data_IF_730272965024
#
_entry.id   IF_730272965024
#
_cell.length_a   1.000
_cell.length_b   1.000
_cell.length_c   1.000
_cell.angle_alpha   90.00
_cell.angle_beta   90.00
_cell.angle_gamma   90.00
#
_symmetry.space_group_name_H-M   'P 1'
#
loop_
_entity.id
_entity.type
_entity.pdbx_description
1 polymer ?
#
# COMPACT_ATOMS: atom_id res chain seq x y z
N UNK A 1 34.15 78.82 -35.66
CA UNK A 1 33.96 77.76 -36.53
C UNK A 1 34.67 76.23 -36.23
N UNK A 2 35.86 76.14 -35.54
CA UNK A 2 36.08 74.91 -35.02
C UNK A 2 35.46 74.13 -34.27
N UNK A 3 34.34 74.53 -33.15
CA UNK A 3 33.71 73.58 -32.23
C UNK A 3 32.26 73.60 -33.17
N UNK A 4 31.78 73.74 -34.27
CA UNK A 4 30.50 73.85 -35.19
C UNK A 4 30.91 72.31 -35.99
N UNK A 5 32.44 72.51 -36.33
CA UNK A 5 32.61 71.10 -37.44
C UNK A 5 32.98 70.23 -36.52
N UNK A 6 33.66 70.03 -35.38
CA UNK A 6 33.64 68.84 -34.50
C UNK A 6 32.30 68.24 -33.91
N UNK A 7 31.02 69.05 -33.65
CA UNK A 7 29.80 68.26 -33.36
C UNK A 7 28.94 67.79 -34.71
N UNK A 8 29.35 68.51 -35.87
CA UNK A 8 28.58 67.99 -36.72
C UNK A 8 29.59 66.60 -37.49
N UNK A 9 30.81 66.59 -37.03
CA UNK A 9 31.72 65.00 -37.70
C UNK A 9 31.00 64.09 -36.08
N UNK A 10 30.74 64.57 -34.92
CA UNK A 10 30.77 63.82 -33.93
C UNK A 10 29.26 63.07 -33.93
N UNK A 11 28.01 64.11 -34.09
CA UNK A 11 26.76 63.41 -34.80
C UNK A 11 26.92 62.63 -36.34
N UNK A 12 27.28 62.91 -36.87
CA UNK A 12 27.16 61.99 -38.50
C UNK A 12 28.23 60.29 -37.95
N UNK A 13 28.90 60.90 -37.01
CA UNK A 13 29.75 59.44 -37.00
C UNK A 13 28.93 58.80 -36.16
N UNK A 14 28.12 58.88 -34.89
CA UNK A 14 27.18 58.47 -34.23
C UNK A 14 25.75 58.22 -35.15
N UNK A 15 25.35 59.20 -36.24
CA UNK A 15 23.99 58.11 -36.92
C UNK A 15 24.47 57.33 -37.84
N UNK A 16 26.02 57.00 -38.25
CA UNK A 16 26.38 56.34 -39.18
C UNK A 16 26.96 54.97 -38.40
N UNK A 17 26.87 55.00 -37.01
CA UNK A 17 27.07 53.93 -36.37
C UNK A 17 25.94 53.06 -35.97
N UNK A 18 24.48 53.73 -36.23
CA UNK A 18 23.82 52.88 -36.08
C UNK A 18 22.96 51.67 -36.51
N UNK A 19 23.52 51.72 -38.15
CA UNK A 19 23.23 50.20 -38.76
C UNK A 19 23.92 49.46 -38.49
N UNK A 20 25.28 50.08 -37.60
CA UNK A 20 26.07 48.80 -37.06
C UNK A 20 26.17 48.07 -35.76
N UNK A 21 24.70 48.97 -34.75
CA UNK A 21 24.87 47.99 -33.63
C UNK A 21 23.25 47.11 -33.58
N UNK A 22 23.04 46.87 -35.36
CA UNK A 22 22.11 45.26 -35.19
C UNK A 22 23.42 43.93 -35.05
N UNK A 23 23.17 43.51 -34.12
CA UNK A 23 23.68 42.35 -33.46
C UNK A 23 23.88 41.40 -34.97
N UNK A 24 25.21 41.09 -35.14
CA UNK A 24 26.19 40.26 -36.08
C UNK A 24 26.55 39.22 -35.26
N UNK A 25 25.43 39.05 -34.28
CA UNK A 25 25.42 37.41 -33.78
C UNK A 25 25.04 36.45 -35.02
N UNK A 26 25.73 35.16 -35.32
CA UNK A 26 25.10 34.24 -35.81
C UNK A 26 23.67 33.98 -34.94
N UNK A 27 22.52 34.51 -35.87
CA UNK A 27 21.35 33.87 -35.07
C UNK A 27 20.96 32.85 -34.76
N UNK A 28 21.76 31.62 -33.86
CA UNK A 28 21.17 30.73 -33.45
C UNK A 28 20.03 30.50 -33.85
N UNK A 29 19.30 29.42 -34.32
CA UNK A 29 18.08 29.21 -34.38
C UNK A 29 17.44 29.32 -33.13
N UNK A 30 16.17 29.73 -32.89
CA UNK A 30 15.80 29.49 -31.59
C UNK A 30 15.37 28.05 -31.23
N UNK A 31 16.29 27.82 -30.31
CA UNK A 31 16.11 25.92 -29.88
C UNK A 31 14.83 25.80 -30.28
N UNK A 32 14.11 24.62 -31.13
CA UNK A 32 13.10 24.23 -31.61
C UNK A 32 12.42 24.13 -30.25
N UNK A 33 11.28 24.32 -30.11
CA UNK A 33 10.75 23.74 -28.87
C UNK A 33 10.20 22.56 -29.07
N UNK A 34 10.55 21.85 -28.41
CA UNK A 34 10.65 20.44 -28.37
C UNK A 34 8.98 19.81 -28.08
N UNK A 35 8.90 18.60 -29.30
CA UNK A 35 7.32 18.48 -29.72
C UNK A 35 6.83 18.33 -27.71
N UNK A 36 5.38 18.89 -27.68
CA UNK A 36 4.88 18.72 -26.61
C UNK A 36 4.74 16.61 -25.89
N UNK A 37 5.16 17.02 -25.09
CA UNK A 37 4.52 15.19 -24.76
C UNK A 37 4.01 15.17 -23.33
N UNK A 38 2.82 14.26 -23.23
CA UNK A 38 2.42 14.02 -21.50
C UNK A 38 2.97 13.95 -20.71
N UNK A 39 4.35 13.83 -20.97
CA UNK A 39 5.49 14.05 -19.78
C UNK A 39 6.06 15.45 -20.00
N UNK A 40 5.38 16.15 -20.38
CA UNK A 40 5.91 17.75 -20.25
C UNK A 40 6.43 18.69 -18.77
N UNK A 41 6.38 18.15 -17.99
CA UNK A 41 6.75 18.61 -16.16
C UNK A 41 7.92 18.00 -15.70
N UNK A 42 8.37 18.50 -14.67
CA UNK A 42 9.34 17.89 -13.82
C UNK A 42 9.21 16.85 -12.95
N UNK A 43 10.48 15.84 -13.59
CA UNK A 43 10.16 14.47 -12.84
C UNK A 43 11.91 14.06 -12.27
N UNK A 44 12.01 13.08 -11.10
CA UNK A 44 12.83 12.99 -10.62
C UNK A 44 13.94 11.70 -11.31
N UNK A 45 14.70 11.68 -10.74
CA UNK A 45 15.33 10.35 -10.91
C UNK A 45 15.04 8.90 -10.33
N UNK A 46 13.91 9.36 -9.25
CA UNK A 46 13.93 7.90 -8.72
C UNK A 46 12.00 7.78 -8.77
N UNK A 47 12.23 8.82 -10.15
CA UNK A 47 10.72 8.21 -10.42
C UNK A 47 10.83 7.57 -11.81
N UNK A 48 10.12 6.54 -12.20
CA UNK A 48 9.46 5.71 -13.45
C UNK A 48 8.14 6.01 -13.83
N UNK A 49 8.09 6.46 -15.03
CA UNK A 49 6.64 5.82 -15.55
C UNK A 49 7.00 4.87 -16.58
N UNK A 50 6.13 3.93 -16.40
CA UNK A 50 6.17 2.41 -17.53
C UNK A 50 5.29 1.79 -17.13
N UNK A 51 4.66 1.16 -18.66
CA UNK A 51 3.30 0.26 -18.87
C UNK A 51 4.32 -1.17 -18.30
N UNK A 52 3.30 -2.34 -17.69
CA UNK A 52 3.32 -3.69 -16.98
C UNK A 52 4.29 -4.35 -17.66
N UNK A 53 5.46 -5.34 -17.83
CA UNK A 53 6.59 -5.63 -17.70
C UNK A 53 8.07 -4.92 -17.80
N UNK A 54 7.45 -3.23 -16.86
CA UNK A 54 8.90 -2.55 -16.88
C UNK A 54 9.19 -1.92 -18.45
N UNK A 55 7.91 -1.50 -18.88
CA UNK A 55 8.49 -1.34 -20.39
C UNK A 55 8.05 0.56 -20.05
N UNK A 56 9.43 1.55 -20.94
CA UNK A 56 9.37 2.57 -20.35
C UNK A 56 7.97 3.46 -21.24
N UNK A 57 7.29 4.46 -20.60
CA UNK A 57 6.44 5.00 -21.08
C UNK A 57 6.55 6.40 -22.08
N UNK A 58 8.30 6.98 -21.49
CA UNK A 58 8.57 8.20 -22.32
C UNK A 58 9.20 8.13 -23.49
N UNK A 59 9.55 6.70 -24.16
CA UNK A 59 10.24 6.77 -25.38
C UNK A 59 9.37 6.75 -26.37
N UNK A 60 7.54 6.68 -26.03
CA UNK A 60 6.33 6.56 -26.98
C UNK A 60 6.40 5.06 -27.61
N UNK A 61 7.36 4.39 -27.37
CA UNK A 61 7.67 2.55 -27.92
C UNK A 61 6.12 1.95 -27.90
N UNK A 62 4.78 2.39 -26.91
CA UNK A 62 3.53 2.10 -27.77
C UNK A 62 2.72 2.98 -27.62
N UNK A 63 3.11 4.51 -28.20
CA UNK A 63 2.65 5.56 -28.63
C UNK A 63 1.94 5.88 -26.74
N UNK A 64 1.45 7.26 -27.42
CA UNK A 64 1.09 8.25 -26.29
C UNK A 64 -1.19 8.29 -26.45
N UNK A 65 -1.35 7.57 -27.33
CA UNK A 65 -2.93 7.92 -27.34
C UNK A 65 -3.61 7.07 -26.13
N UNK A 66 -2.84 6.31 -25.71
CA UNK A 66 -3.13 5.53 -24.23
C UNK A 66 -2.97 6.30 -22.82
N UNK A 67 -2.37 7.40 -23.00
CA UNK A 67 -1.99 8.56 -21.84
C UNK A 67 -2.84 9.46 -21.70
N UNK A 68 -4.00 9.11 -21.69
CA UNK A 68 -5.53 10.68 -21.64
C UNK A 68 -5.64 9.86 -20.62
N UNK A 69 -7.07 10.87 -20.10
CA UNK A 69 -7.77 10.96 -19.28
C UNK A 69 -7.33 10.22 -17.94
N UNK A 70 -8.08 9.29 -17.46
CA UNK A 70 -7.62 9.03 -15.78
C UNK A 70 -6.31 8.46 -16.23
N UNK A 71 -5.51 7.39 -17.43
CA UNK A 71 -4.22 7.49 -17.18
C UNK A 71 -3.15 8.06 -17.78
N UNK A 72 -3.62 9.61 -17.42
CA UNK A 72 -3.15 10.54 -17.79
C UNK A 72 -1.68 10.52 -17.03
N UNK A 73 -0.30 10.73 -17.27
CA UNK A 73 1.14 11.07 -16.36
C UNK A 73 0.42 12.19 -15.79
N UNK A 74 1.31 12.26 -14.37
CA UNK A 74 1.17 13.46 -13.60
C UNK A 74 2.59 13.59 -12.71
N UNK A 75 3.22 14.30 -11.94
CA UNK A 75 4.44 14.33 -11.27
C UNK A 75 3.97 13.97 -10.07
N UNK A 76 5.04 12.92 -9.65
CA UNK A 76 4.99 12.07 -8.91
C UNK A 76 6.35 12.17 -8.05
N UNK A 77 6.09 11.66 -6.70
CA UNK A 77 7.31 11.79 -6.10
C UNK A 77 7.67 11.25 -4.49
N UNK A 78 8.41 10.31 -3.69
CA UNK A 78 7.80 9.83 -2.88
C UNK A 78 8.92 9.95 -1.74
N UNK A 79 8.74 10.21 -0.47
CA UNK A 79 10.06 10.33 0.49
C UNK A 79 9.55 9.75 1.83
N UNK A 80 9.97 9.42 2.55
CA UNK A 80 10.24 8.73 3.97
C UNK A 80 10.52 9.92 5.39
N UNK A 81 9.78 9.88 6.07
CA UNK A 81 10.57 9.99 7.34
C UNK A 81 10.47 9.64 8.59
N UNK A 82 11.47 9.91 9.64
CA UNK A 82 11.29 9.18 10.81
C UNK A 82 10.40 9.67 12.48
N UNK A 83 9.22 8.97 12.76
CA UNK A 83 8.36 9.18 13.38
C UNK A 83 8.85 9.72 14.97
N UNK A 84 9.97 8.65 15.37
CA UNK A 84 11.29 8.84 16.31
C UNK A 84 10.36 7.66 17.32
N UNK A 85 9.41 6.56 17.28
CA UNK A 85 8.73 5.47 17.64
C UNK A 85 9.28 3.91 17.12
N UNK A 86 9.86 3.29 18.29
CA UNK A 86 9.53 2.24 17.59
C UNK A 86 8.57 1.18 17.57
N UNK A 87 8.58 0.17 15.94
CA UNK A 87 7.77 -0.03 16.15
C UNK A 87 7.88 -1.58 15.66
N UNK A 88 7.38 -2.84 15.84
CA UNK A 88 7.33 -4.22 15.40
C UNK A 88 6.24 -4.84 13.97
N UNK A 89 6.30 -4.78 12.63
CA UNK A 89 5.68 -5.27 11.82
C UNK A 89 4.10 -4.34 12.17
N UNK A 90 4.46 -2.70 12.01
CA UNK A 90 3.25 -1.63 11.78
C UNK A 90 2.25 -1.87 11.08
N UNK A 91 0.96 -1.26 11.53
CA UNK A 91 -0.07 -1.53 10.66
C UNK A 91 -0.50 0.23 10.52
N UNK A 92 -0.60 1.04 9.20
CA UNK A 92 -1.07 2.14 9.58
C UNK A 92 -2.81 2.28 8.80
N UNK A 93 -3.12 2.78 9.53
CA UNK A 93 -4.80 3.32 8.94
C UNK A 93 -4.83 5.03 9.20
N UNK A 94 -5.63 5.31 8.58
CA UNK A 94 -6.38 6.81 8.22
C UNK A 94 -7.87 6.98 8.56
N UNK A 95 -8.59 7.84 9.45
CA UNK A 95 -9.58 7.98 9.51
C UNK A 95 -10.06 9.49 8.91
N UNK A 96 -11.22 9.94 8.47
CA UNK A 96 -11.52 11.25 7.92
C UNK A 96 -10.73 12.17 8.85
N UNK A 97 -10.22 12.22 10.01
CA UNK A 97 -9.78 12.92 10.87
C UNK A 97 -8.12 12.94 11.02
N UNK A 98 -7.36 11.98 11.02
CA UNK A 98 -6.63 11.23 11.16
C UNK A 98 -5.99 10.03 10.60
N UNK A 99 -4.12 10.18 10.87
CA UNK A 99 -3.17 9.17 10.77
C UNK A 99 -3.07 8.53 11.79
N UNK A 100 -2.87 6.94 11.91
CA UNK A 100 -2.72 6.39 12.99
C UNK A 100 -1.70 5.28 12.42
N UNK A 101 -0.87 4.80 13.22
CA UNK A 101 -0.21 3.61 13.00
C UNK A 101 0.49 3.29 14.62
N UNK A 102 0.40 1.30 14.78
CA UNK A 102 0.51 0.74 15.95
C UNK A 102 1.87 0.63 16.21
N UNK A 103 2.25 1.24 17.90
CA UNK A 103 3.31 1.21 18.10
C UNK A 103 3.60 -0.33 19.03
N UNK A 104 4.70 -0.81 19.05
CA UNK A 104 5.04 -2.11 19.51
C UNK A 104 4.77 -2.16 21.51
N UNK A 105 5.03 -1.05 22.10
CA UNK A 105 5.40 -0.89 23.54
C UNK A 105 6.41 -1.54 24.25
N UNK A 106 5.97 -2.84 23.64
CA UNK A 106 6.50 -4.03 24.23
C UNK A 106 5.94 -4.56 25.47
N UNK A 107 6.63 -5.97 25.92
CA UNK A 107 6.08 -6.50 27.36
C UNK A 107 6.04 -5.74 28.18
N UNK A 108 4.70 -5.69 29.03
CA UNK A 108 4.55 -4.61 30.28
C UNK A 108 3.94 -3.33 30.20
N UNK A 109 4.14 -2.97 28.71
CA UNK A 109 3.80 -1.48 28.62
C UNK A 109 2.15 -1.71 27.59
N UNK A 110 2.75 -2.83 26.85
CA UNK A 110 1.66 -3.10 25.99
C UNK A 110 1.62 -1.96 24.69
N UNK A 111 0.50 -2.27 23.27
CA UNK A 111 0.55 -1.80 22.42
C UNK A 111 0.19 -0.40 22.52
N UNK A 112 0.63 0.85 21.88
CA UNK A 112 0.08 2.41 21.72
C UNK A 112 -0.66 2.48 20.23
N UNK A 113 -0.87 3.35 20.08
CA UNK A 113 -1.99 4.35 19.19
C UNK A 113 -1.11 5.16 18.54
N UNK A 114 -0.37 5.34 17.53
CA UNK A 114 0.42 6.55 17.48
C UNK A 114 -0.40 7.45 16.08
N UNK A 115 -0.45 8.75 16.82
CA UNK A 115 -1.90 9.45 16.39
C UNK A 115 -1.26 10.74 15.73
N UNK A 116 -1.56 11.16 14.01
CA UNK A 116 -1.08 12.36 13.75
C UNK A 116 -2.34 13.59 13.76
N UNK A 117 -3.02 14.54 14.05
CA UNK A 117 -3.91 14.90 13.28
C UNK A 117 -3.75 16.09 12.47
N UNK A 118 -2.16 16.37 12.06
CA UNK A 118 -2.34 17.73 11.23
C UNK A 118 -1.47 17.06 9.93
N UNK A 119 -1.96 15.74 9.20
CA UNK A 119 -1.15 15.13 8.19
C UNK A 119 0.18 14.62 8.26
N UNK A 120 0.46 14.50 9.56
CA UNK A 120 1.96 13.46 9.58
C UNK A 120 2.75 14.17 9.91
N UNK A 121 2.60 15.75 10.38
CA UNK A 121 3.48 16.91 10.83
C UNK A 121 4.01 16.95 11.81
N UNK A 122 3.02 16.54 12.81
CA UNK A 122 3.32 15.59 14.50
C UNK A 122 3.12 14.76 14.39
N UNK A 123 3.20 14.09 15.72
CA UNK A 123 3.17 12.36 16.66
C UNK A 123 2.66 12.58 17.71
N UNK A 124 1.76 12.01 18.52
CA UNK A 124 1.15 11.88 19.45
C UNK A 124 0.69 10.33 20.18
N UNK A 125 1.34 9.81 21.37
CA UNK A 125 1.01 8.44 21.20
C UNK A 125 -0.64 8.99 22.47
N UNK A 126 -1.71 7.86 21.66
CA UNK A 126 -2.70 8.16 22.30
C UNK A 126 -3.65 7.14 23.15
N UNK A 127 -2.91 6.46 23.22
CA UNK A 127 -3.18 5.02 24.18
C UNK A 127 -3.51 3.90 23.33
N UNK A 128 -4.41 3.27 23.72
CA UNK A 128 -5.56 2.74 24.66
C UNK A 128 -4.07 2.79 26.11
N UNK A 129 -4.34 3.87 26.97
CA UNK A 129 -3.91 3.58 28.20
C UNK A 129 -4.67 3.04 29.37
N UNK A 130 -4.06 1.93 30.03
CA UNK A 130 -4.56 1.73 31.33
C UNK A 130 -5.00 2.62 32.39
N UNK A 131 -6.59 2.81 32.59
CA UNK A 131 -6.58 3.79 34.03
C UNK A 131 -6.25 3.44 35.02
N UNK A 132 -5.62 2.33 35.71
CA UNK A 132 -4.93 2.44 36.99
C UNK A 132 -3.09 2.67 36.80
N UNK A 133 -2.46 2.33 35.79
CA UNK A 133 -1.26 2.48 35.27
C UNK A 133 -0.96 2.71 34.15
N UNK A 134 -1.24 4.65 33.81
CA UNK A 134 -1.61 5.60 32.88
C UNK A 134 -0.05 5.45 31.74
N UNK A 135 0.93 5.02 32.34
CA UNK A 135 2.01 4.48 31.22
C UNK A 135 2.09 3.32 30.60
N UNK A 136 1.03 2.34 30.63
CA UNK A 136 0.86 1.36 30.34
C UNK A 136 -0.45 1.39 29.45
N UNK A 137 -0.81 0.35 28.54
CA UNK A 137 -1.53 0.03 27.70
C UNK A 137 -2.58 -0.71 28.31
N UNK A 138 -3.79 -0.77 28.23
CA UNK A 138 -5.04 -1.47 28.90
C UNK A 138 -4.58 -3.00 29.17
N UNK A 139 -4.13 -3.58 27.79
CA UNK A 139 -3.98 -4.65 27.33
C UNK A 139 -2.04 -4.50 27.43
N UNK A 140 -1.43 -5.31 28.48
CA UNK A 140 -0.11 -5.16 28.90
C UNK A 140 0.83 -5.51 28.12
N UNK A 141 0.73 -6.28 26.98
CA UNK A 141 1.51 -6.79 26.08
C UNK A 141 1.05 -7.18 24.61
N UNK A 142 1.36 -6.95 23.37
CA UNK A 142 1.31 -7.38 22.08
C UNK A 142 2.74 -8.24 21.50
N UNK A 143 2.54 -9.35 20.71
CA UNK A 143 3.17 -10.32 19.86
C UNK A 143 2.93 -9.60 18.75
N UNK A 144 2.16 -9.50 17.69
CA UNK A 144 1.84 -8.65 16.66
C UNK A 144 0.91 -7.23 17.14
N UNK A 145 1.15 -6.01 17.08
CA UNK A 145 0.55 -4.77 17.16
C UNK A 145 -0.10 -4.28 15.88
N UNK A 146 -1.78 -4.97 16.09
CA UNK A 146 -2.41 -4.44 14.96
C UNK A 146 -3.49 -3.15 15.27
N UNK A 147 -3.71 -2.14 14.20
CA UNK A 147 -4.68 -1.66 14.25
C UNK A 147 -5.70 -1.07 12.80
N UNK A 148 -6.66 -1.02 12.73
CA UNK A 148 -7.46 -1.11 11.59
C UNK A 148 -8.29 0.09 11.86
N UNK A 149 -8.55 1.19 10.82
CA UNK A 149 -9.29 2.22 10.59
C UNK A 149 -10.36 1.72 9.32
N UNK A 150 -11.42 1.39 10.37
CA UNK A 150 -12.83 1.87 9.09
C UNK A 150 -13.19 2.29 8.62
N UNK A 151 -13.22 1.76 7.07
CA UNK A 151 -13.36 2.74 6.12
C UNK A 151 -14.87 3.46 5.96
N UNK A 152 -15.73 3.21 6.66
CA UNK A 152 -16.98 3.23 6.97
C UNK A 152 -17.66 4.14 8.26
N UNK A 153 -16.90 3.61 9.54
CA UNK A 153 -17.73 4.04 11.03
C UNK A 153 -16.38 5.27 10.99
N UNK A 154 -15.58 5.16 10.44
CA UNK A 154 -14.06 6.10 11.39
C UNK A 154 -13.76 5.01 12.65
N UNK A 155 -14.18 4.16 12.89
CA UNK A 155 -13.67 3.83 14.03
C UNK A 155 -12.70 3.14 13.81
N UNK A 156 -11.34 3.90 14.65
CA UNK A 156 -10.20 2.77 14.93
C UNK A 156 -10.38 1.57 16.00
N UNK A 157 -10.08 0.71 15.50
CA UNK A 157 -9.47 -0.48 16.16
C UNK A 157 -8.37 -0.75 16.38
N UNK A 158 -7.77 -1.38 17.64
CA UNK A 158 -6.54 -1.75 17.99
C UNK A 158 -6.64 -3.53 18.38
N UNK A 159 -6.07 -4.34 18.12
CA UNK A 159 -6.07 -5.99 17.94
C UNK A 159 -5.13 -6.32 18.34
N UNK A 160 -4.46 -6.46 19.52
CA UNK A 160 -3.75 -7.12 20.48
C UNK A 160 -3.69 -8.44 20.23
N UNK A 161 -2.26 -9.51 20.10
CA UNK A 161 -2.35 -10.88 20.14
C UNK A 161 -1.50 -11.09 21.60
N UNK A 162 -1.75 -11.85 22.29
CA UNK A 162 -1.10 -12.72 23.84
C UNK A 162 -0.79 -14.23 23.13
N UNK A 163 0.60 -14.19 23.47
CA UNK A 163 1.47 -15.93 23.50
C UNK A 163 0.82 -16.36 22.82
N UNK A 164 0.67 -16.25 21.66
CA UNK A 164 -0.16 -16.71 20.15
C UNK A 164 -1.55 -17.52 20.56
N UNK A 165 -2.21 -16.92 21.96
CA UNK A 165 -3.44 -17.93 22.02
C UNK A 165 -4.52 -17.09 22.84
N UNK A 166 -4.12 -15.59 23.05
CA UNK A 166 -5.54 -14.59 23.08
C UNK A 166 -5.65 -13.68 22.46
N UNK A 167 -6.94 -13.00 22.19
CA UNK A 167 -6.97 -12.07 20.81
C UNK A 167 -7.65 -10.84 22.17
N UNK A 168 -7.08 -9.49 21.81
CA UNK A 168 -8.18 -8.17 22.05
C UNK A 168 -8.18 -7.23 21.51
N UNK A 169 -9.27 -6.73 21.70
CA UNK A 169 -10.01 -6.03 20.75
C UNK A 169 -10.30 -4.46 21.49
N UNK A 170 -9.94 -3.60 21.33
CA UNK A 170 -9.95 -2.29 21.77
C UNK A 170 -10.29 -1.01 20.78
N UNK A 171 -11.28 -0.45 20.87
CA UNK A 171 -11.42 0.53 19.78
C UNK A 171 -11.76 2.13 20.06
N UNK A 172 -11.47 3.09 19.32
CA UNK A 172 -11.99 4.17 19.77
C UNK A 172 -12.82 4.75 18.48
N UNK A 173 -13.58 5.62 18.53
CA UNK A 173 -14.54 6.43 17.87
C UNK A 173 -14.55 8.06 17.79
N UNK A 174 -13.26 8.33 18.51
CA UNK A 174 -12.85 9.60 18.10
C UNK A 174 -11.40 10.19 18.28
N UNK A 175 -10.70 9.14 17.14
CA UNK A 175 -9.45 9.10 16.57
C UNK A 175 -8.67 8.73 17.75
N UNK A 176 -8.59 8.11 18.69
CA UNK A 176 -7.85 7.81 20.19
C UNK A 176 -8.01 8.41 20.98
N UNK A 177 -8.68 9.38 21.10
CA UNK A 177 -8.82 10.45 22.18
C UNK A 177 -9.34 10.03 23.23
N UNK A 178 -10.54 8.68 23.39
CA UNK A 178 -11.03 7.50 24.35
C UNK A 178 -11.23 6.18 23.67
N UNK A 179 -11.10 5.42 24.48
CA UNK A 179 -11.05 3.99 24.72
C UNK A 179 -11.96 3.13 24.99
N UNK A 180 -12.36 1.91 24.46
CA UNK A 180 -13.35 1.10 25.15
C UNK A 180 -12.54 0.25 25.87
N UNK A 181 -13.11 -0.34 27.11
CA UNK A 181 -12.11 -1.48 27.35
C UNK A 181 -11.75 -2.94 26.45
N UNK A 182 -10.86 -3.16 26.99
CA UNK A 182 -10.78 -4.40 26.14
C UNK A 182 -11.76 -5.96 26.24
N UNK A 183 -12.27 -6.02 24.74
CA UNK A 183 -12.56 -7.07 24.78
C UNK A 183 -12.29 -8.26 24.39
N UNK A 184 -12.52 -9.82 24.90
CA UNK A 184 -11.80 -10.83 24.21
C UNK A 184 -12.84 -11.24 22.76
N UNK A 185 -11.56 -12.29 21.87
CA UNK A 185 -11.98 -12.63 20.73
C UNK A 185 -11.64 -14.18 21.30
N UNK A 186 -12.32 -14.84 22.25
CA UNK A 186 -11.82 -16.31 22.24
C UNK A 186 -12.54 -17.19 21.43
N UNK A 187 -11.47 -18.31 21.39
CA UNK A 187 -12.11 -19.51 20.29
C UNK A 187 -10.90 -20.28 20.11
N UNK A 188 -9.85 -20.63 20.91
CA UNK A 188 -8.34 -21.04 20.80
C UNK A 188 -8.54 -22.38 19.99
N UNK A 189 -8.83 -23.10 18.94
CA UNK A 189 -7.83 -24.29 18.64
C UNK A 189 -6.69 -24.49 18.27
N UNK A 190 -5.92 -23.42 17.79
CA UNK A 190 -4.80 -23.99 17.22
C UNK A 190 -3.65 -22.48 17.99
N UNK A 191 -2.18 -22.62 17.48
CA UNK A 191 -1.44 -21.57 17.72
C UNK A 191 -2.01 -20.72 16.77
N UNK A 192 -2.06 -19.30 17.50
CA UNK A 192 -2.40 -18.00 16.48
C UNK A 192 -1.34 -17.45 15.81
N UNK A 193 -0.79 -16.45 15.23
CA UNK A 193 0.25 -15.52 14.63
C UNK A 193 -0.21 -14.46 13.18
N UNK A 194 0.08 -14.15 13.30
CA UNK A 194 -0.30 -12.55 12.62
C UNK A 194 -1.85 -12.68 11.80
N UNK A 195 -1.85 -11.82 12.79
CA UNK A 195 -3.52 -11.61 12.68
C UNK A 195 -3.89 -10.16 12.29
N UNK A 196 -4.91 -10.39 11.45
CA UNK A 196 -5.33 -9.17 10.66
C UNK A 196 -6.99 -9.34 11.23
N UNK A 197 -7.79 -8.13 10.79
CA UNK A 197 -8.80 -7.62 11.22
C UNK A 197 -9.33 -6.27 10.15
N UNK A 198 -10.27 -6.70 9.51
CA UNK A 198 -11.01 -5.72 8.35
C UNK A 198 -13.07 -5.65 8.68
N UNK A 199 -12.98 -5.22 8.17
CA UNK A 199 -14.46 -5.09 8.21
C UNK A 199 -15.46 -4.73 7.15
N UNK A 200 -16.81 -5.23 6.99
CA UNK A 200 -17.66 -5.20 5.29
C UNK A 200 -18.81 -4.66 5.42
N UNK A 201 -19.44 -4.01 5.00
CA UNK A 201 -21.12 -3.18 5.36
C UNK A 201 -21.89 -4.64 5.44
N UNK A 202 -22.80 -4.38 6.10
CA UNK A 202 -23.79 -5.39 6.28
C UNK A 202 -24.74 -5.28 5.48
N UNK A 203 -24.82 -5.51 4.54
CA UNK A 203 -25.46 -5.51 2.92
C UNK A 203 -26.46 -6.61 3.20
N UNK A 204 -26.79 -7.80 3.86
CA UNK A 204 -27.49 -8.73 4.39
C UNK A 204 -28.54 -8.31 5.94
N UNK A 205 -28.24 -7.47 6.42
CA UNK A 205 -29.01 -7.26 7.61
C UNK A 205 -28.81 -7.73 8.33
N UNK A 206 -27.49 -8.81 8.96
CA UNK A 206 -27.33 -9.53 9.70
C UNK A 206 -26.77 -9.57 10.84
N UNK A 207 -26.49 -7.75 10.83
CA UNK A 207 -25.45 -7.22 12.28
C UNK A 207 -26.33 -6.54 12.80
N UNK A 208 -25.89 -6.12 14.43
CA UNK A 208 -26.38 -4.78 15.22
C UNK A 208 -25.75 -3.94 14.86
N UNK A 209 -24.86 -3.82 14.11
CA UNK A 209 -23.83 -2.54 14.20
C UNK A 209 -23.84 -2.41 12.57
N UNK A 210 -23.28 -0.99 12.19
CA UNK A 210 -23.00 -1.07 10.74
C UNK A 210 -21.96 -1.35 9.62
N UNK A 211 -21.46 -2.05 9.90
CA UNK A 211 -20.43 -2.80 9.50
C UNK A 211 -20.38 -4.41 10.73
N UNK A 212 -19.97 -5.30 9.73
CA UNK A 212 -19.42 -6.06 10.49
C UNK A 212 -17.42 -6.46 10.56
N UNK A 213 -17.21 -6.89 11.56
CA UNK A 213 -15.75 -6.95 11.19
C UNK A 213 -15.09 -8.58 11.21
N UNK A 214 -14.41 -8.99 10.46
CA UNK A 214 -13.87 -10.17 10.33
C UNK A 214 -12.48 -10.23 10.24
N UNK A 215 -11.90 -10.80 11.04
CA UNK A 215 -10.36 -11.00 11.53
C UNK A 215 -10.21 -12.30 11.29
N UNK A 216 -9.02 -12.76 10.66
CA UNK A 216 -8.56 -14.26 10.44
C UNK A 216 -6.66 -14.46 11.52
N UNK A 217 -6.67 -15.53 11.22
CA UNK A 217 -5.11 -15.61 11.99
C UNK A 217 -4.58 -16.60 11.13
N UNK A 218 -3.20 -16.67 11.01
CA UNK A 218 -2.24 -17.67 10.52
C UNK A 218 -2.32 -18.72 11.47
N UNK A 219 -2.35 -19.83 10.77
CA UNK A 219 -1.73 -20.89 11.55
C UNK A 219 -0.41 -21.81 11.02
N UNK A 220 0.31 -22.04 12.23
CA UNK A 220 1.55 -22.83 11.69
C UNK A 220 1.47 -24.13 10.98
N UNK A 221 0.32 -24.36 10.44
CA UNK A 221 0.05 -25.53 9.35
C UNK A 221 -1.00 -25.06 8.32
N UNK A 222 -0.55 -25.77 7.27
CA UNK A 222 -1.16 -25.95 6.35
C UNK A 222 -3.00 -26.98 6.02
N UNK A 223 -2.39 -27.91 7.06
CA UNK A 223 -3.68 -28.69 8.01
C UNK A 223 -4.69 -27.80 7.86
N UNK A 224 -4.05 -26.98 9.50
CA UNK A 224 -5.25 -26.21 9.84
C UNK A 224 -5.98 -25.43 9.03
N UNK A 225 -4.62 -24.32 8.34
CA UNK A 225 -5.47 -23.47 7.59
C UNK A 225 -5.85 -22.41 8.26
N UNK A 226 -5.66 -21.07 7.67
CA UNK A 226 -6.22 -20.06 8.09
C UNK A 226 -7.61 -20.04 9.18
N UNK A 227 -8.05 -20.02 10.11
CA UNK A 227 -9.04 -19.56 10.83
C UNK A 227 -9.50 -17.99 11.12
N UNK A 228 -10.50 -17.59 10.98
CA UNK A 228 -11.26 -16.93 10.71
C UNK A 228 -12.57 -16.65 12.00
N UNK A 229 -12.93 -15.54 12.85
CA UNK A 229 -13.75 -15.23 13.57
C UNK A 229 -14.45 -13.88 12.81
N UNK A 230 -15.90 -13.17 13.10
CA UNK A 230 -16.77 -12.15 13.05
C UNK A 230 -17.13 -11.78 14.36
N UNK A 231 -17.50 -10.37 14.19
CA UNK A 231 -18.33 -9.53 15.09
C UNK A 231 -19.43 -9.00 14.22
N UNK A 232 -20.81 -8.48 14.97
CA UNK A 232 -21.86 -8.41 14.45
C UNK A 232 -22.33 -7.40 15.39
N UNK A 233 -21.61 -6.99 16.24
CA UNK A 233 -21.94 -5.67 17.31
C UNK A 233 -20.80 -5.25 17.28
N UNK A 234 -20.03 -4.49 16.76
CA UNK A 234 -19.35 -3.59 16.42
C UNK A 234 -17.78 -3.92 17.08
N UNK A 235 -17.46 -5.11 17.13
CA UNK A 235 -16.19 -5.56 18.28
C UNK A 235 -16.30 -5.89 19.64
N UNK A 236 -17.66 -6.23 20.15
CA UNK A 236 -17.61 -6.68 21.43
C UNK A 236 -17.74 -8.13 21.51
N UNK A 237 -18.44 -8.76 20.85
CA UNK A 237 -18.29 -10.25 20.58
C UNK A 237 -18.04 -11.14 19.63
N UNK A 238 -17.52 -12.07 19.66
CA UNK A 238 -16.96 -12.78 18.57
C UNK A 238 -17.54 -13.96 18.38
N UNK A 239 -17.64 -15.03 16.65
CA UNK A 239 -17.89 -15.91 16.92
C UNK A 239 -16.80 -16.60 17.30
N UNK A 240 -17.17 -18.18 17.33
CA UNK A 240 -15.89 -19.24 17.40
C UNK A 240 -15.37 -18.80 16.50
N UNK A 241 -14.18 -19.60 16.23
CA UNK A 241 -12.78 -19.57 15.59
C UNK A 241 -13.48 -20.72 13.87
N UNK A 242 -13.39 -20.36 12.89
CA UNK A 242 -13.85 -20.88 11.73
C UNK A 242 -12.39 -21.54 10.99
N UNK A 243 -12.74 -22.56 9.82
CA UNK A 243 -12.18 -22.55 8.79
C UNK A 243 -12.47 -21.58 7.85
N UNK A 244 -10.88 -20.29 7.55
CA UNK A 244 -11.74 -19.55 6.76
C UNK A 244 -10.92 -19.80 4.76
N UNK A 245 -11.34 -21.16 4.62
CA UNK A 245 -10.93 -21.44 3.54
C UNK A 245 -12.73 -22.39 3.32
N UNK A 246 -12.68 -23.10 2.33
CA UNK A 246 -13.56 -23.87 2.00
C UNK A 246 -13.51 -25.66 2.32
N UNK A 247 -14.46 -26.09 3.51
CA UNK A 247 -14.45 -27.25 4.03
C UNK A 247 -13.99 -28.00 2.83
N UNK A 248 -13.67 -28.85 3.41
CA UNK A 248 -13.81 -30.41 1.98
C UNK A 248 -12.65 -30.40 0.83
N UNK A 249 -11.95 -28.90 0.23
CA UNK A 249 -10.77 -28.98 -0.02
C UNK A 249 -9.61 -29.52 0.70
N UNK A 250 -8.19 -29.45 -0.47
CA UNK A 250 -6.96 -29.34 0.30
C UNK A 250 -6.32 -28.04 0.41
N UNK A 251 -6.26 -27.97 1.66
CA UNK A 251 -5.46 -26.30 1.71
C UNK A 251 -3.82 -26.71 1.99
N UNK A 252 -3.27 -25.56 1.09
CA UNK A 252 -2.03 -25.60 1.30
C UNK A 252 -1.19 -24.34 1.56
N UNK A 253 -1.75 -23.79 2.21
CA UNK A 253 -1.39 -22.73 3.26
C UNK A 253 -1.89 -22.46 4.11
N UNK A 254 -0.77 -22.03 5.44
CA UNK A 254 -1.90 -21.74 6.72
C UNK A 254 -1.38 -20.24 7.18
N UNK A 255 -0.56 -19.72 6.37
CA UNK A 255 -0.19 -18.33 6.07
C UNK A 255 -0.89 -17.46 5.09
N UNK A 256 -1.34 -15.85 5.74
CA UNK A 256 -2.21 -15.54 4.35
C UNK A 256 -2.07 -13.86 4.79
N UNK A 257 -2.03 -13.33 3.79
CA UNK A 257 -1.84 -11.73 3.77
C UNK A 257 -2.99 -10.83 4.63
N UNK A 258 -3.19 -9.44 4.68
CA UNK A 258 -4.64 -8.98 5.04
C UNK A 258 -5.45 -9.15 4.90
N UNK A 259 -6.45 -9.14 5.95
CA UNK A 259 -7.90 -9.07 5.06
C UNK A 259 -8.62 -8.00 5.04
N UNK A 260 -9.43 -7.64 3.75
CA UNK A 260 -9.82 -6.62 3.53
C UNK A 260 -11.60 -6.63 2.90
N UNK A 261 -12.20 -6.34 3.72
CA UNK A 261 -13.75 -5.99 3.28
C UNK A 261 -14.41 -5.04 1.83
N UNK A 262 -14.93 -5.51 1.20
CA UNK A 262 -15.97 -4.59 0.20
C UNK A 262 -17.38 -3.43 0.29
N UNK A 263 -17.36 -3.10 -0.19
CA UNK A 263 -18.98 -2.21 -0.08
C UNK A 263 -20.17 -3.26 -0.81
N UNK A 264 -19.50 -4.30 -1.09
CA UNK A 264 -20.70 -5.07 -1.22
C UNK A 264 -21.29 -5.99 -0.58
N UNK A 265 -20.37 -5.86 1.40
CA UNK A 265 -20.67 -7.08 1.81
C UNK A 265 -19.90 -8.25 1.68
N UNK A 266 -19.07 -8.51 0.70
CA UNK A 266 -17.87 -9.33 0.48
C UNK A 266 -16.72 -9.29 1.46
N UNK A 267 -15.60 -10.22 2.10
CA UNK A 267 -14.91 -10.14 2.34
C UNK A 267 -13.52 -10.81 1.88
N UNK A 268 -12.24 -10.46 1.74
CA UNK A 268 -11.25 -10.90 0.74
C UNK A 268 -9.71 -11.16 1.94
N UNK A 269 -9.26 -12.36 1.69
CA UNK A 269 -7.81 -12.51 1.90
C UNK A 269 -7.10 -12.88 1.10
N UNK A 270 -5.68 -12.48 0.58
CA UNK A 270 -5.15 -13.54 0.04
C UNK A 270 -3.84 -14.52 0.58
N UNK A 271 -3.97 -16.00 -0.11
CA UNK A 271 -2.85 -16.70 0.43
C UNK A 271 -2.50 -17.87 -1.26
N UNK A 272 -1.98 -18.19 -1.16
CA UNK A 272 -1.41 -19.22 -2.01
C UNK A 272 -2.46 -20.36 -2.23
N UNK A 273 -3.17 -21.10 -3.08
CA UNK A 273 -4.11 -22.17 -3.34
C UNK A 273 -2.86 -22.84 -3.35
N UNK A 274 -3.37 -24.54 -3.81
CA UNK A 274 -2.90 -25.98 -4.22
C UNK A 274 -1.87 -24.94 -5.28
N UNK A 275 -2.01 -24.36 -6.19
CA UNK A 275 -1.89 -24.23 -7.70
C UNK A 275 -1.38 -22.47 -8.00
N UNK A 276 -1.56 -22.07 -6.99
CA UNK A 276 -1.09 -20.71 -7.67
C UNK A 276 -1.33 -19.69 -6.23
N UNK A 277 -1.09 -18.09 -7.06
CA UNK A 277 -1.54 -16.98 -5.73
C UNK A 277 -2.87 -17.25 -5.70
N UNK A 278 -4.13 -17.00 -5.24
CA UNK A 278 -5.25 -17.10 -4.69
C UNK A 278 -6.20 -15.79 -3.56
N UNK A 279 -7.21 -15.36 -4.14
CA UNK A 279 -8.24 -14.97 -2.92
C UNK A 279 -8.67 -15.32 -2.43
N UNK A 280 -9.70 -15.78 -1.22
CA UNK A 280 -10.23 -16.52 -0.07
C UNK A 280 -11.30 -15.63 -0.36
N UNK A 281 -12.56 -15.49 -0.69
CA UNK A 281 -13.76 -14.79 -0.44
C UNK A 281 -14.68 -15.69 0.16
N UNK A 282 -15.64 -14.79 1.27
CA UNK A 282 -16.76 -14.42 2.20
C UNK A 282 -17.31 -13.59 1.19
N UNK A 283 -18.86 -13.94 1.00
CA UNK A 283 -19.93 -13.63 0.91
C UNK A 283 -21.09 -13.36 1.99
N UNK A 284 -20.69 -13.83 2.86
CA UNK A 284 -21.92 -14.46 4.33
C UNK A 284 -20.79 -13.26 5.58
N UNK A 285 -20.75 -12.51 5.51
CA UNK A 285 -20.20 -11.76 6.69
C UNK A 285 -18.99 -12.76 7.42
N UNK A 286 -18.13 -13.38 6.24
CA UNK A 286 -17.34 -14.08 7.01
C UNK A 286 -17.15 -15.54 7.56
N UNK A 287 -18.56 -16.28 7.22
CA UNK A 287 -19.04 -17.29 8.09
C UNK A 287 -18.68 -18.35 6.71
N UNK A 288 -18.49 -18.37 5.78
CA UNK A 288 -18.16 -19.71 5.02
C UNK A 288 -17.18 -18.72 3.60
N UNK A 289 -16.30 -19.50 3.35
CA UNK A 289 -15.27 -19.38 2.15
C UNK A 289 -15.33 -20.42 0.76
N UNK A 290 -14.46 -18.96 -0.12
CA UNK A 290 -14.56 -20.17 -1.10
C UNK A 290 -13.19 -19.44 -1.53
N UNK A 291 -12.21 -20.29 -2.72
CA UNK A 291 -11.15 -20.00 -3.20
C UNK A 291 -11.53 -19.90 -4.60
N UNK A 292 -10.38 -18.74 -4.61
CA UNK A 292 -10.43 -17.88 -6.89
C UNK A 292 -8.91 -18.01 -7.09
N UNK A 293 -8.38 -19.14 -7.58
CA UNK A 293 -6.98 -18.95 -7.78
C UNK A 293 -6.50 -17.87 -8.65
N UNK A 294 -5.72 -17.05 -8.83
CA UNK A 294 -5.99 -16.01 -10.13
C UNK A 294 -4.98 -16.44 -10.94
N UNK A 295 -4.21 -17.44 -10.94
CA UNK A 295 -3.41 -17.68 -11.96
C UNK A 295 -2.41 -18.86 -11.89
N UNK A 296 -1.99 -19.80 -12.76
CA UNK A 296 -0.66 -21.06 -12.34
C UNK A 296 0.31 -20.90 -13.07
N UNK A 297 0.82 -19.45 -13.79
CA UNK A 297 2.12 -19.07 -14.40
C UNK A 297 2.77 -18.27 -13.78
N UNK A 298 2.31 -17.03 -12.84
CA UNK A 298 3.11 -16.32 -12.19
C UNK A 298 2.75 -16.46 -10.72
N UNK A 299 3.26 -17.83 -10.64
CA UNK A 299 3.23 -18.17 -9.19
C UNK A 299 4.58 -17.68 -8.20
N UNK A 300 3.68 -17.59 -6.48
CA UNK A 300 4.67 -16.94 -5.66
C UNK A 300 5.56 -17.30 -5.64
N UNK A 301 6.84 -16.48 -5.43
CA UNK A 301 8.03 -16.75 -4.49
C UNK A 301 8.27 -17.66 -3.49
N UNK A 302 9.06 -18.83 -3.68
CA UNK A 302 8.91 -19.99 -2.71
C UNK A 302 8.93 -19.39 -0.95
N UNK A 303 9.53 -18.21 -1.17
CA UNK A 303 9.76 -17.24 0.09
C UNK A 303 8.62 -16.88 0.82
N UNK A 304 7.50 -16.50 -0.22
CA UNK A 304 6.69 -15.76 -0.46
C UNK A 304 5.00 -16.45 0.12
N UNK A 305 4.57 -15.86 1.22
CA UNK A 305 3.07 -16.63 1.51
C UNK A 305 2.10 -15.21 1.42
N UNK A 306 2.17 -14.43 1.14
CA UNK A 306 1.66 -13.25 1.04
C UNK A 306 0.88 -12.50 -0.54
N UNK A 307 -0.61 -12.81 -0.62
CA UNK A 307 -0.87 -12.02 -1.36
C UNK A 307 -1.31 -11.07 -1.15
N UNK A 308 -0.82 -9.69 -1.26
CA UNK A 308 -1.73 -8.47 -0.51
C UNK A 308 -3.31 -8.17 -1.44
N UNK A 309 -4.26 -8.12 -0.69
CA UNK A 309 -5.95 -7.72 -1.27
C UNK A 309 -5.89 -6.24 -0.65
N UNK A 310 -6.66 -5.50 -1.69
CA UNK A 310 -7.42 -4.50 -1.54
C UNK A 310 -8.89 -4.60 -2.57
N UNK A 311 -9.57 -3.52 -2.21
CA UNK A 311 -11.13 -3.03 -2.79
C UNK A 311 -11.11 -2.08 -3.15
N UNK A 312 -11.84 -1.69 -4.04
CA UNK A 312 -11.67 0.04 -4.34
C UNK A 312 -13.03 0.01 -4.09
N UNK A 313 -13.83 1.50 -3.87
CA UNK A 313 -15.10 2.20 -3.35
C UNK A 313 -16.23 2.37 -4.27
N UNK A 314 -15.69 1.30 -5.49
CA UNK A 314 -16.66 0.73 -6.87
C UNK A 314 -16.84 -1.33 -6.28
N UNK A 315 -16.35 -1.65 -5.33
CA UNK A 315 -15.84 -2.88 -5.16
C UNK A 315 -15.06 -4.30 -6.35
N UNK A 316 -14.76 -3.10 -6.89
CA UNK A 316 -13.18 -3.82 -7.57
C UNK A 316 -12.22 -4.05 -6.54
N UNK A 317 -11.88 -5.74 -7.15
CA UNK A 317 -10.79 -6.16 -6.48
C UNK A 317 -9.60 -6.23 -7.05
N UNK A 318 -8.74 -5.98 -6.25
CA UNK A 318 -7.12 -6.04 -6.96
C UNK A 318 -5.95 -6.79 -5.95
N UNK A 319 -5.42 -8.01 -6.40
CA UNK A 319 -4.34 -8.15 -5.88
C UNK A 319 -2.91 -7.98 -6.39
N UNK A 320 -2.03 -8.13 -5.19
CA UNK A 320 -0.55 -8.43 -4.89
C UNK A 320 0.29 -8.84 -4.65
N UNK A 321 1.62 -9.01 -5.13
CA UNK A 321 2.08 -10.39 -4.85
C UNK A 321 3.67 -10.44 -5.01
N UNK A 322 4.57 -11.11 -4.91
CA UNK A 322 5.91 -11.26 -5.43
C UNK A 322 5.82 -12.31 -5.81
N UNK A 323 6.03 -12.31 -7.36
CA UNK A 323 6.10 -14.03 -8.53
C UNK A 323 7.44 -14.68 -8.11
N UNK A 324 7.47 -15.73 -8.31
CA UNK A 324 8.80 -16.78 -8.63
C UNK A 324 9.91 -16.14 -9.74
N UNK A 325 9.83 -15.18 -9.89
CA UNK A 325 11.08 -14.35 -10.99
C UNK A 325 11.53 -13.33 -9.63
N UNK A 326 11.10 -12.68 -8.46
CA UNK A 326 11.23 -12.14 -7.50
C UNK A 326 10.67 -10.54 -7.95
N UNK A 327 9.77 -10.84 -9.15
CA UNK A 327 9.00 -9.58 -9.64
C UNK A 327 8.08 -9.23 -8.51
N UNK A 328 6.91 -7.80 -8.54
CA UNK A 328 6.02 -7.95 -8.20
C UNK A 328 5.37 -7.77 -9.04
N UNK A 329 4.29 -8.94 -8.83
CA UNK A 329 2.76 -8.52 -9.70
C UNK A 329 1.47 -8.19 -9.45
N UNK A 330 0.18 -7.89 -10.43
CA UNK A 330 -0.37 -7.14 -9.47
C UNK A 330 -1.45 -8.03 -10.64
N UNK A 331 -2.51 -8.08 -10.52
CA UNK A 331 -4.37 -8.66 -10.90
C UNK A 331 -4.99 -7.61 -10.55
N UNK A 332 -6.25 -7.85 -11.22
CA UNK A 332 -7.96 -7.52 -10.70
C UNK A 332 -8.89 -8.16 -11.45
N UNK A 333 -9.80 -7.73 -10.82
CA UNK A 333 -11.07 -8.41 -11.12
C UNK A 333 -12.27 -7.84 -10.78
N UNK A 334 -13.22 -7.47 -11.63
CA UNK A 334 -14.47 -6.78 -11.55
C UNK A 334 -15.88 -7.80 -10.89
N UNK A 335 -15.26 -9.04 -10.88
CA UNK A 335 -16.63 -10.35 -10.43
C UNK A 335 -16.44 -10.83 -9.37
N UNK A 336 -16.13 -9.71 -8.77
CA UNK A 336 -15.47 -10.55 -6.95
C UNK A 336 -14.63 -11.71 -6.99
N UNK A 337 -13.84 -11.82 -7.66
CA UNK A 337 -12.40 -12.39 -8.12
C UNK A 337 -12.90 -14.23 -8.77
N UNK A 338 -14.38 -13.93 -9.06
CA UNK A 338 -14.73 -15.30 -10.44
C UNK A 338 -13.63 -15.40 -11.47
N UNK A 339 -13.35 -13.94 -12.03
CA UNK A 339 -12.65 -14.22 -12.95
C UNK A 339 -11.34 -12.61 -12.60
N UNK A 340 -10.52 -13.24 -13.57
CA UNK A 340 -8.91 -12.10 -12.97
C UNK A 340 -8.05 -11.29 -14.38
N UNK A 341 -7.81 -10.38 -14.41
CA UNK A 341 -6.91 -10.17 -15.15
C UNK A 341 -5.94 -10.86 -15.88
N UNK A 342 -4.88 -10.95 -16.98
CA UNK A 342 -3.44 -11.41 -17.17
C UNK A 342 -3.09 -10.58 -15.34
N UNK A 343 -1.81 -11.18 -15.27
CA UNK A 343 -0.96 -11.01 -14.06
C UNK A 343 0.03 -9.97 -14.84
N UNK A 344 0.04 -8.68 -14.23
CA UNK A 344 1.40 -7.61 -14.72
C UNK A 344 2.19 -7.55 -13.66
N UNK A 345 3.26 -7.86 -14.43
CA UNK A 345 4.37 -7.36 -13.41
C UNK A 345 4.63 -5.82 -13.69
N UNK A 346 4.73 -5.27 -12.37
CA UNK A 346 4.57 -3.76 -12.22
C UNK A 346 6.07 -3.30 -11.45
N UNK A 347 6.96 -3.82 -11.56
CA UNK A 347 8.26 -3.38 -11.65
C UNK A 347 8.69 -2.29 -12.46
N UNK A 348 9.75 -1.25 -12.14
CA UNK A 348 10.22 -0.17 -13.27
C UNK A 348 11.51 -1.48 -14.10
N UNK A 349 11.72 -0.95 -14.78
CA UNK A 349 12.57 -1.39 -15.64
C UNK A 349 13.76 -1.18 -14.94
N UNK A 350 14.53 -2.87 -15.06
CA UNK A 350 15.39 -3.24 -14.80
C UNK A 350 15.84 -3.75 -13.35
N UNK A 351 14.93 -3.74 -12.45
CA UNK A 351 14.97 -4.57 -11.06
C UNK A 351 15.41 -5.67 -10.87
N UNK A 352 15.86 -5.89 -10.02
CA UNK A 352 16.35 -7.45 -9.97
C UNK A 352 15.77 -8.60 -8.82
N UNK A 353 15.09 -7.62 -7.60
CA UNK A 353 14.38 -8.32 -6.72
C UNK A 353 13.33 -7.31 -6.01
N UNK A 354 12.17 -8.24 -5.00
CA UNK A 354 12.11 -7.41 -4.71
C UNK A 354 11.09 -8.30 -3.21
N UNK A 355 10.18 -7.93 -2.41
CA UNK A 355 9.69 -8.45 -1.23
C UNK A 355 8.60 -7.41 -0.31
N UNK A 356 7.73 -8.07 0.42
CA UNK A 356 6.61 -7.47 1.59
C UNK A 356 5.85 -6.73 0.59
N UNK A 357 5.20 -7.31 0.03
CA UNK A 357 3.89 -6.71 -0.77
C UNK A 357 3.00 -6.18 -0.13
N UNK A 358 2.67 -4.58 -0.47
CA UNK A 358 0.88 -4.11 0.10
C UNK A 358 0.68 -3.57 -1.09
N UNK A 359 -0.66 -2.88 -0.85
CA UNK A 359 -1.73 -2.34 -1.48
C UNK A 359 -3.05 -1.97 -0.60
N UNK A 360 -3.12 -0.43 -1.55
CA UNK A 360 -4.45 -0.05 -1.14
C UNK A 360 -5.06 0.41 -2.48
N UNK A 361 -6.17 0.49 -2.37
CA UNK A 361 -7.22 0.91 -3.70
C UNK A 361 -8.30 1.84 -2.54
N UNK A 362 -8.42 2.86 -3.51
CA UNK A 362 -9.38 3.99 -3.54
C UNK A 362 -10.81 4.39 -4.10
N UNK A 363 -10.53 5.26 -4.89
CA UNK A 363 -11.75 5.45 -6.10
C UNK A 363 -11.72 4.44 -7.27
N UNK A 364 -12.53 4.25 -7.74
CA UNK A 364 -13.00 2.91 -9.11
C UNK A 364 -11.61 3.16 -9.52
N UNK A 365 -10.55 1.79 -9.81
CA UNK A 365 -9.77 1.81 -10.63
C UNK A 365 -8.55 2.13 -10.42
N UNK A 366 -8.40 3.04 -9.07
CA UNK A 366 -7.42 3.57 -8.44
C UNK A 366 -6.20 2.66 -7.55
N UNK A 367 -5.63 2.32 -7.83
CA UNK A 367 -4.55 1.63 -7.07
C UNK A 367 -2.97 2.60 -6.31
N UNK A 368 -3.05 2.35 -4.90
CA UNK A 368 -1.51 2.12 -4.78
C UNK A 368 -0.89 1.18 -4.56
N UNK A 369 0.13 0.34 -4.68
CA UNK A 369 1.23 -0.08 -3.74
C UNK A 369 2.88 0.40 -3.07
N UNK A 370 3.14 -0.77 -2.37
CA UNK A 370 4.34 -0.74 -1.59
C UNK A 370 5.01 -1.90 -1.73
N UNK A 371 6.29 -2.24 -1.67
CA UNK A 371 7.06 -3.26 -1.57
C UNK A 371 8.66 -2.44 -1.64
N UNK A 372 9.40 -3.52 -1.08
CA UNK A 372 11.00 -3.01 -1.40
C UNK A 372 11.71 -4.06 -2.19
N UNK A 373 12.67 -3.73 -2.88
CA UNK A 373 13.04 -3.84 -4.36
C UNK A 373 15.24 -3.60 -4.09
N UNK A 374 15.47 -3.61 -5.27
CA UNK A 374 16.89 -4.13 -5.43
C UNK A 374 17.03 -3.66 -7.30
N UNK A 375 18.33 -3.36 -7.31
CA UNK A 375 18.93 -3.44 -8.63
C UNK A 375 20.01 -4.08 -9.34
N UNK A 376 20.93 -4.30 -7.77
CA UNK A 376 21.98 -4.96 -7.70
C UNK A 376 22.49 -5.64 -6.54
N UNK A 377 20.82 -6.40 -6.30
CA UNK A 377 21.11 -7.48 -4.90
C UNK A 377 21.18 -7.30 -3.91
N UNK A 378 22.11 -5.66 -3.34
CA UNK A 378 22.72 -5.80 -2.43
C UNK A 378 22.70 -4.27 -1.56
N UNK A 379 21.92 -3.19 -2.39
CA UNK A 379 21.00 -2.43 -1.74
C UNK A 379 19.52 -2.38 -2.06
N UNK A 380 19.07 -2.36 -0.88
CA UNK A 380 17.72 -2.58 -1.11
C UNK A 380 17.14 -0.94 -0.67
N UNK A 381 16.09 -0.96 -1.41
CA UNK A 381 15.43 0.59 -1.21
C UNK A 381 13.91 0.18 -1.25
N UNK A 382 12.57 1.23 -0.55
CA UNK A 382 11.35 1.24 -0.60
C UNK A 382 11.16 2.19 -1.90
N UNK A 383 9.54 0.97 -2.55
CA UNK A 383 8.84 1.51 -3.82
C UNK A 383 7.68 1.52 -3.64
N UNK A 384 6.96 2.96 -3.62
CA UNK A 384 5.69 3.04 -4.34
C UNK A 384 5.09 3.05 -5.45
N UNK A 385 4.45 2.26 -5.84
CA UNK A 385 3.25 2.59 -7.14
C UNK A 385 2.30 3.22 -7.01
N UNK A 386 1.82 3.41 -8.07
CA UNK A 386 0.20 4.39 -8.47
C UNK A 386 -0.11 3.28 -9.88
N UNK A 387 -1.28 3.05 -10.10
CA UNK A 387 -1.88 2.87 -11.43
C UNK A 387 -3.45 3.61 -10.79
N UNK A 388 -3.58 4.36 -12.24
CA UNK A 388 -4.55 5.21 -12.10
C UNK A 388 -5.94 5.13 -12.99
N UNK A 389 -5.55 3.92 -13.78
CA UNK A 389 -6.50 3.06 -14.41
C UNK A 389 -6.31 1.82 -14.46
N UNK A 390 -6.12 1.27 -13.38
CA UNK A 390 -6.12 -0.35 -13.47
C UNK A 390 -7.25 -0.91 -14.26
N UNK A 391 -8.08 -0.86 -14.99
CA UNK A 391 -9.24 -1.30 -15.66
C UNK A 391 -8.30 -1.09 -16.83
N UNK A 392 -7.90 -0.04 -17.44
CA UNK A 392 -7.48 0.18 -19.01
C UNK A 392 -7.01 -1.30 -19.50
N UNK A 393 -6.45 -1.79 -20.84
CA UNK A 393 -5.87 -2.31 -21.42
C UNK A 393 -4.13 -2.43 -21.15
N UNK A 394 -4.12 -0.97 -21.17
CA UNK A 394 -2.30 -0.83 -20.70
C UNK A 394 -2.40 0.42 -19.57
N UNK A 395 -2.51 -0.17 -18.29
CA UNK A 395 -2.58 0.92 -17.24
C UNK A 395 -1.20 1.38 -17.26
N UNK A 396 -0.88 2.82 -16.82
CA UNK A 396 0.08 3.51 -16.73
C UNK A 396 0.58 3.19 -15.01
N UNK A 397 2.01 2.47 -15.01
CA UNK A 397 2.73 2.44 -14.02
C UNK A 397 3.23 3.40 -13.42
N UNK A 398 3.41 4.26 -12.56
CA UNK A 398 3.88 5.28 -11.82
C UNK A 398 4.72 4.53 -10.71
N UNK A 399 6.05 4.09 -11.23
CA UNK A 399 6.88 3.54 -9.40
C UNK A 399 7.85 5.02 -9.29
N UNK A 400 8.01 5.04 -7.52
CA UNK A 400 8.87 5.90 -7.10
C UNK A 400 9.79 5.48 -5.95
N UNK A 401 10.73 5.62 -6.24
CA UNK A 401 11.74 5.08 -4.82
C UNK A 401 11.50 6.30 -3.72
N UNK A 402 11.34 5.86 -2.46
CA UNK A 402 11.48 6.27 -1.45
C UNK A 402 12.07 7.27 -0.97
N UNK A 403 13.60 6.56 -0.84
CA UNK A 403 14.95 6.92 -0.42
C UNK A 403 16.18 7.30 -1.83
N UNK A 404 16.93 7.92 -1.40
CA UNK A 404 17.71 8.25 -2.54
C UNK A 404 18.56 7.23 -2.73
N UNK A 405 19.49 7.49 -3.98
CA UNK A 405 19.96 6.21 -4.17
C UNK A 405 21.38 5.59 -4.01
N UNK A 406 22.30 6.64 -3.29
CA UNK A 406 23.15 6.56 -2.17
C UNK A 406 22.45 6.57 -0.56
N UNK A 407 20.90 6.65 -0.07
CA UNK A 407 20.75 6.28 1.23
C UNK A 407 19.88 4.58 0.95
N UNK A 408 20.86 3.39 1.05
CA UNK A 408 19.82 2.49 1.00
C UNK A 408 19.24 1.87 2.07
N UNK A 409 17.61 1.56 2.07
CA UNK A 409 17.26 1.59 3.38
C UNK A 409 17.69 0.10 4.34
N UNK A 410 18.40 -1.16 3.34
CA UNK A 410 19.09 -2.06 3.87
C UNK A 410 19.85 -2.38 2.52
N UNK A 411 21.58 -3.38 3.83
CA UNK A 411 22.40 -3.74 2.72
C UNK A 411 22.87 -5.27 2.92
N UNK A 412 21.75 -5.95 3.81
CA UNK A 412 21.89 -7.30 3.92
C UNK A 412 21.27 -7.99 2.60
N UNK A 413 22.29 -8.75 2.35
CA UNK A 413 22.70 -9.53 1.14
C UNK A 413 20.94 -10.30 1.04
N UNK A 414 19.91 -10.57 0.13
CA UNK A 414 18.85 -11.03 -0.18
C UNK A 414 17.78 -10.70 1.17
N UNK A 415 17.51 -9.68 1.45
CA UNK A 415 17.13 -8.61 2.02
C UNK A 415 15.56 -9.49 2.02
N UNK A 416 14.78 -8.86 1.00
CA UNK A 416 13.64 -9.24 0.39
C UNK A 416 13.23 -10.95 0.34
N UNK A 417 13.80 -12.05 0.40
CA UNK A 417 14.12 -13.21 0.53
C UNK A 417 14.35 -13.38 1.90
N UNK A 418 14.28 -12.39 2.95
CA UNK A 418 14.43 -13.01 4.74
C UNK A 418 14.21 -11.95 5.24
N UNK A 419 13.87 -11.65 6.84
CA UNK A 419 13.56 -10.73 7.62
C UNK A 419 14.89 -9.86 7.34
N UNK A 420 14.11 -8.48 6.78
CA UNK A 420 14.58 -7.43 6.10
C UNK A 420 14.45 -6.13 6.97
N UNK A 421 15.82 -6.01 8.40
CA UNK A 421 15.97 -4.55 9.03
C UNK A 421 14.75 -4.30 9.69
N UNK A 422 13.95 -5.52 9.73
CA UNK A 422 11.96 -4.98 10.41
C UNK A 422 10.99 -4.80 9.60
N UNK A 423 11.53 -4.70 8.06
CA UNK A 423 10.44 -4.69 7.14
C UNK A 423 9.62 -5.76 7.28
N UNK A 424 7.88 -5.34 7.17
CA UNK A 424 6.88 -6.39 7.16
C UNK A 424 5.68 -5.89 6.36
#
# INVERSE_FOLDING_TARGET
MRNRLAVVILVLTLMLAQPLAGCFGNDNPAPKAEPWTPFDFEHGNTTWYHYPGGINAHNASLGWDNLTENNTPFPSYATYFGIGDTTFEPTIGVTAGAIHFSSYGGTGSGTMVITSLDQGLTWTNMGPFNPVFQDTGQVPSSNDPYIYADRWTDRLVKFDMHALTAMFVEYSDDDGQTWSIPFTADGYYSPQDHQSIASTLDVEGMSSYETIYVFCINTGSSALGPQCSRSMDGGHTWDIQRPGYPIGTPQCSGLHGHVIGSPDGSVYRGNPSCDGPAVYRSIDGGYTWSEHTITTNATLASNSHEIATATDDAGGLHAFWIANDNNPYYANSKDKGDTWSEPMMVAPPGMQGSGFPTIYAGADGRVAFGYIGTFDAENWSGYLGIITDAWNDRPLITTMQVNAHDDPLDMEPNCGYQRCGGFG
#
